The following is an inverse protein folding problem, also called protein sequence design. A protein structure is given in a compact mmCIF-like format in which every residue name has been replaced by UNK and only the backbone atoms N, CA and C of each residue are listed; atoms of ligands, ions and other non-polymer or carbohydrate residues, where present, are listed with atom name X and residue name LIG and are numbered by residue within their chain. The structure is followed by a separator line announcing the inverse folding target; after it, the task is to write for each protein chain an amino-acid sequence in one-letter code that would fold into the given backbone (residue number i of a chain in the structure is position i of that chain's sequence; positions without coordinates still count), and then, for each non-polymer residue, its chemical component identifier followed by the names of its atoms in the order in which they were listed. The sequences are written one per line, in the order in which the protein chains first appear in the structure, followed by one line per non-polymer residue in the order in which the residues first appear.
data_IF_241303718498
#
_entry.id   IF_241303718498
#
_cell.length_a   1.000
_cell.length_b   1.000
_cell.length_c   1.000
_cell.angle_alpha   90.00
_cell.angle_beta   90.00
_cell.angle_gamma   90.00
#
_symmetry.space_group_name_H-M   'P 1'
#
loop_
_entity.id
_entity.type
_entity.pdbx_description
1 polymer ?
#
# COMPACT_ATOMS: atom_id res chain seq x y z
N UNK A 1 27.20 3.84 -6.55
CA UNK A 1 26.89 2.67 -5.68
C UNK A 1 27.70 3.00 -4.66
N UNK A 2 27.20 4.02 -3.59
CA UNK A 2 27.43 4.21 -2.29
C UNK A 2 26.86 4.10 -1.07
N UNK A 3 25.35 3.77 -1.34
CA UNK A 3 24.48 3.85 -0.57
C UNK A 3 24.49 2.66 0.29
N UNK A 4 24.44 2.72 1.86
CA UNK A 4 24.38 1.44 3.11
C UNK A 4 23.79 -0.03 2.26
N UNK A 5 24.03 -1.07 2.76
CA UNK A 5 23.33 -1.70 1.60
C UNK A 5 21.71 -2.30 2.58
N UNK A 6 21.45 -1.56 3.77
CA UNK A 6 20.21 -1.71 4.55
C UNK A 6 19.14 -0.64 3.70
N UNK A 7 19.48 0.44 2.84
CA UNK A 7 18.72 1.32 2.04
C UNK A 7 18.40 0.35 0.53
N UNK A 8 19.22 -0.82 0.13
CA UNK A 8 18.98 -1.70 -0.45
C UNK A 8 17.99 -2.46 -0.26
N UNK A 9 17.80 -2.51 0.68
CA UNK A 9 17.32 -4.12 1.15
C UNK A 9 15.64 -3.13 1.42
N UNK A 10 15.35 -2.22 2.33
CA UNK A 10 14.24 -1.26 2.31
C UNK A 10 13.38 -1.03 0.97
N UNK A 11 14.29 -0.79 0.50
CA UNK A 11 13.98 -0.07 -1.10
C UNK A 11 13.15 -1.50 -1.86
N UNK A 12 13.89 -2.32 -1.99
CA UNK A 12 13.65 -4.03 -2.51
C UNK A 12 12.36 -4.64 -1.63
N UNK A 13 12.30 -4.16 -0.32
CA UNK A 13 11.38 -4.91 0.20
C UNK A 13 9.92 -4.00 0.04
N UNK A 14 10.30 -2.55 -0.38
CA UNK A 14 9.17 -1.54 -0.41
C UNK A 14 8.17 -1.77 -1.84
N UNK A 15 9.58 -1.92 -3.18
CA UNK A 15 8.87 -2.21 -4.21
C UNK A 15 7.86 -3.67 -4.17
N UNK A 16 8.33 -4.76 -3.37
CA UNK A 16 7.73 -5.87 -3.53
C UNK A 16 6.43 -5.56 -2.77
N UNK A 17 6.33 -4.84 -1.56
CA UNK A 17 4.95 -4.93 -0.84
C UNK A 17 4.03 -3.34 -1.42
N UNK A 18 4.72 -2.70 -2.16
CA UNK A 18 3.52 -1.64 -3.48
C UNK A 18 3.24 -3.04 -4.45
N UNK A 19 3.88 -4.10 -5.43
CA UNK A 19 3.42 -4.53 -5.79
C UNK A 19 2.11 -5.85 -5.69
N UNK A 20 2.54 -5.99 -4.32
CA UNK A 20 1.38 -6.74 -3.74
C UNK A 20 0.16 -6.04 -3.61
N UNK A 21 0.43 -4.68 -2.24
CA UNK A 21 -0.62 -4.09 -2.51
C UNK A 21 -1.75 -3.82 -3.65
N UNK A 22 -0.98 -3.37 -5.19
CA UNK A 22 -1.39 -3.30 -6.27
C UNK A 22 -2.18 -4.16 -7.13
N UNK A 23 -1.58 -5.80 -6.91
CA UNK A 23 -2.24 -6.92 -7.20
C UNK A 23 -3.75 -7.09 -6.76
N UNK A 24 -3.23 -6.89 -5.02
CA UNK A 24 -4.55 -7.26 -4.23
C UNK A 24 -5.34 -6.09 -3.82
N UNK A 25 -5.14 -4.91 -4.59
CA UNK A 25 -6.45 -3.88 -4.96
C UNK A 25 -7.05 -4.07 -5.91
N UNK A 26 -6.57 -4.17 -7.03
CA UNK A 26 -6.62 -4.76 -8.50
C UNK A 26 -8.05 -6.24 -8.06
N UNK A 27 -7.34 -6.63 -7.28
CA UNK A 27 -8.46 -8.05 -7.23
C UNK A 27 -9.49 -7.65 -6.58
N UNK A 28 -9.39 -6.57 -5.46
CA UNK A 28 -10.42 -6.38 -4.66
C UNK A 28 -11.76 -5.20 -5.47
N UNK A 29 -11.31 -4.39 -6.14
CA UNK A 29 -11.90 -4.17 -7.35
C UNK A 29 -12.46 -4.74 -8.46
N UNK A 30 -11.93 -5.73 -9.13
CA UNK A 30 -12.72 -5.99 -10.42
C UNK A 30 -13.28 -7.00 -9.80
N UNK A 31 -13.40 -7.81 -8.67
CA UNK A 31 -14.30 -9.29 -7.88
C UNK A 31 -14.62 -9.02 -6.52
N UNK A 32 -13.74 -8.25 -5.87
CA UNK A 32 -13.84 -8.24 -4.51
C UNK A 32 -15.05 -7.11 -4.01
N UNK A 33 -15.32 -6.95 -2.66
CA UNK A 33 -16.14 -5.90 -1.77
C UNK A 33 -16.46 -4.24 -2.25
N UNK A 34 -15.28 -4.11 -3.00
CA UNK A 34 -15.25 -2.37 -3.13
C UNK A 34 -15.28 -2.84 -4.93
N UNK A 35 -15.53 -3.58 -5.67
CA UNK A 35 -16.62 -3.80 -6.52
C UNK A 35 -17.90 -2.75 -6.71
N UNK A 36 -18.33 -2.97 -5.52
CA UNK A 36 -19.63 -1.86 -5.33
C UNK A 36 -19.60 -0.64 -4.52
N UNK A 37 -20.14 0.23 -4.36
CA UNK A 37 -19.67 1.62 -3.90
C UNK A 37 -20.69 0.89 -2.05
N UNK A 38 -21.74 0.02 -2.55
CA UNK A 38 -22.44 -0.09 -1.20
C UNK A 38 -21.49 -1.12 -0.71
N UNK A 39 -21.21 -1.63 -0.85
CA UNK A 39 -20.54 -2.87 -0.15
C UNK A 39 -18.89 -2.07 0.29
N UNK A 40 -18.35 -1.01 -0.18
CA UNK A 40 -17.25 -0.74 0.14
C UNK A 40 -16.98 0.28 0.97
N UNK A 41 -18.34 1.26 0.93
CA UNK A 41 -18.61 2.24 2.35
C UNK A 41 -18.26 1.34 3.37
N UNK A 42 -18.94 0.67 4.37
CA UNK A 42 -18.50 0.40 5.35
C UNK A 42 -16.59 -0.31 5.56
N UNK A 43 -15.87 -0.70 4.79
CA UNK A 43 -14.45 -1.04 5.13
C UNK A 43 -13.70 0.28 4.25
N UNK A 44 -14.19 1.02 3.75
CA UNK A 44 -13.51 2.67 3.69
C UNK A 44 -13.73 3.31 5.26
N UNK A 45 -15.48 3.57 5.44
CA UNK A 45 -15.03 4.02 6.59
C UNK A 45 -14.69 4.00 7.78
N UNK A 46 -14.44 2.37 7.83
CA UNK A 46 -13.47 1.55 9.17
C UNK A 46 -12.66 1.75 9.03
N UNK A 47 -11.14 1.90 7.84
CA UNK A 47 -10.32 2.45 7.46
C UNK A 47 -9.93 3.87 7.77
N UNK A 48 -10.60 4.43 7.41
CA UNK A 48 -10.47 6.49 7.60
C UNK A 48 -10.40 6.27 9.54
N UNK A 49 -11.38 5.27 9.89
CA UNK A 49 -11.52 5.88 11.48
C UNK A 49 -10.32 5.21 12.04
N UNK A 50 -9.56 3.75 11.25
CA UNK A 50 -8.55 3.11 12.02
C UNK A 50 -7.20 4.04 12.02
N UNK A 51 -6.90 4.98 10.87
CA UNK A 51 -6.23 5.56 10.69
C UNK A 51 -6.20 6.76 11.66
N UNK A 52 -7.39 7.48 11.33
CA UNK A 52 -7.53 9.03 11.86
C UNK A 52 -7.40 8.81 13.39
N UNK A 53 -7.79 7.56 13.94
CA UNK A 53 -7.72 7.93 15.63
C UNK A 53 -6.56 7.91 16.12
N UNK A 54 -5.73 6.77 15.80
CA UNK A 54 -3.99 6.76 16.40
C UNK A 54 -3.13 8.01 15.62
N UNK A 55 -3.46 8.26 14.60
CA UNK A 55 -2.82 9.51 14.09
C UNK A 55 -3.08 10.74 15.12
N UNK A 56 -4.66 11.00 15.53
CA UNK A 56 -5.26 11.94 16.69
C UNK A 56 -4.54 11.89 17.94
N UNK A 57 -4.50 10.61 18.36
CA UNK A 57 -3.96 10.27 19.56
C UNK A 57 -2.34 10.46 19.85
N UNK A 58 -1.59 10.22 18.74
CA UNK A 58 0.11 9.93 18.76
C UNK A 58 0.31 12.16 18.63
N UNK A 59 -0.38 12.93 17.65
CA UNK A 59 -0.46 13.92 17.44
C UNK A 59 -0.95 14.66 19.00
N UNK A 60 -1.98 14.37 19.18
CA UNK A 60 -1.99 15.24 20.90
C UNK A 60 -1.31 14.88 22.02
N UNK A 61 -0.47 13.42 21.88
CA UNK A 61 0.88 13.11 22.98
C UNK A 61 1.84 13.48 22.62
N UNK A 62 2.17 13.51 21.36
CA UNK A 62 3.02 14.47 20.65
C UNK A 62 3.42 15.85 20.54
N UNK A 63 2.74 16.74 20.93
CA UNK A 63 2.42 17.97 20.56
C UNK A 63 3.61 18.67 21.13
N UNK A 64 4.83 19.68 19.86
CA UNK A 64 5.58 20.50 20.40
C UNK A 64 7.40 20.07 19.91
N UNK A 65 7.59 18.84 19.47
CA UNK A 65 8.67 18.44 19.51
C UNK A 65 9.11 17.85 17.61
N UNK A 66 10.29 16.89 17.48
CA UNK A 66 10.63 16.38 16.40
C UNK A 66 10.00 14.66 16.33
N UNK A 67 9.04 14.52 17.32
CA UNK A 67 8.63 13.33 17.42
C UNK A 67 7.16 13.56 16.78
N UNK A 68 6.36 15.24 16.83
CA UNK A 68 5.46 15.15 16.14
C UNK A 68 5.23 15.15 14.46
N UNK A 69 6.41 14.92 13.41
CA UNK A 69 6.22 14.65 12.56
C UNK A 69 5.51 12.74 12.39
N UNK A 70 6.27 12.35 13.49
CA UNK A 70 5.79 11.04 13.39
C UNK A 70 4.12 10.18 13.22
N UNK A 71 3.72 11.34 12.92
CA UNK A 71 1.95 11.21 13.31
C UNK A 71 1.16 9.88 12.68
N UNK A 72 2.08 9.90 11.09
CA UNK A 72 1.60 8.70 10.36
C UNK A 72 2.05 7.34 11.05
N UNK A 73 3.13 7.13 11.58
CA UNK A 73 3.67 5.78 11.81
C UNK A 73 2.19 5.24 12.39
N UNK A 74 1.68 5.16 13.62
CA UNK A 74 0.73 4.36 14.36
C UNK A 74 -0.52 4.02 13.57
N UNK A 75 -0.48 4.68 12.12
CA UNK A 75 -1.89 4.25 11.28
C UNK A 75 -1.45 2.87 10.30
N UNK A 76 -0.33 2.76 10.45
CA UNK A 76 0.00 1.29 9.83
C UNK A 76 -0.65 0.18 10.33
N UNK A 77 -1.26 -0.50 9.30
CA UNK A 77 -1.75 -1.95 9.95
C UNK A 77 -1.27 -3.57 9.39
N UNK A 78 -0.94 -4.48 10.30
CA UNK A 78 -0.61 -5.62 9.87
C UNK A 78 -2.07 -6.20 9.49
N UNK A 79 -2.34 -6.45 7.99
CA UNK A 79 -2.77 -7.24 7.78
C UNK A 79 -2.94 -9.23 8.51
N UNK A 80 -1.16 -9.43 8.04
CA UNK A 80 -0.87 -10.90 8.59
C UNK A 80 -0.99 -11.00 9.88
N UNK A 81 -1.07 -10.25 10.56
CA UNK A 81 -1.31 -10.32 12.01
C UNK A 81 -2.45 -10.19 12.24
N UNK A 82 -3.40 -9.60 12.09
CA UNK A 82 -4.55 -9.59 11.98
C UNK A 82 -5.92 -11.03 11.72
N UNK A 83 -5.31 -11.47 10.17
CA UNK A 83 -5.95 -12.65 10.26
C UNK A 83 -4.68 -14.01 10.59
N UNK A 84 -3.85 -13.97 11.21
CA UNK A 84 -3.54 -14.96 11.98
C UNK A 84 -4.27 -15.28 13.19
N UNK A 85 -4.31 -13.42 14.15
CA UNK A 85 -5.23 -13.78 15.08
C UNK A 85 -6.70 -14.44 14.91
N UNK A 86 -7.17 -14.25 13.65
CA UNK A 86 -8.97 -14.14 13.67
C UNK A 86 -8.73 -15.72 13.15
N UNK A 87 -7.47 -16.45 12.98
CA UNK A 87 -7.28 -18.27 12.34
C UNK A 87 -7.61 -18.59 13.85
N UNK A 88 -6.82 -18.46 15.25
CA UNK A 88 -6.94 -18.92 16.29
C UNK A 88 -8.68 -19.14 16.68
N UNK A 89 -9.26 -18.60 15.98
CA UNK A 89 -10.49 -18.64 15.93
C UNK A 89 -11.09 -19.28 15.18
N UNK A 90 -10.41 -20.17 14.47
CA UNK A 90 -11.02 -21.26 13.52
C UNK A 90 -12.19 -21.03 13.12
N UNK A 91 -12.92 -21.84 12.49
CA UNK A 91 -14.27 -21.77 12.14
C UNK A 91 -15.34 -21.01 12.86
N UNK A 92 -15.54 -20.71 13.75
CA UNK A 92 -16.45 -20.15 14.71
C UNK A 92 -16.66 -18.74 14.00
N UNK A 93 -15.93 -18.10 13.17
CA UNK A 93 -16.18 -16.65 12.35
C UNK A 93 -17.31 -17.04 10.90
N UNK A 94 -17.73 -16.44 11.21
CA UNK A 94 -18.76 -15.65 10.11
C UNK A 94 -17.67 -15.47 8.66
N UNK A 95 -17.68 -16.00 7.47
CA UNK A 95 -16.67 -15.56 6.37
C UNK A 95 -16.88 -13.86 5.88
N UNK A 96 -18.12 -13.66 6.04
CA UNK A 96 -18.28 -12.21 5.91
C UNK A 96 -17.26 -11.03 6.94
N UNK A 97 -16.94 -11.12 8.02
CA UNK A 97 -16.33 -11.13 8.86
C UNK A 97 -14.46 -11.36 8.36
N UNK A 98 -14.07 -12.09 7.93
CA UNK A 98 -12.91 -12.39 7.06
C UNK A 98 -13.02 -11.31 5.68
N UNK A 99 -13.94 -11.77 5.52
CA UNK A 99 -14.04 -10.50 3.91
C UNK A 99 -13.80 -9.20 3.97
N UNK A 100 -14.69 -8.55 5.33
CA UNK A 100 -14.24 -7.43 5.77
C UNK A 100 -13.21 -7.09 6.19
N UNK A 101 -12.36 -7.64 6.76
CA UNK A 101 -11.39 -7.37 7.55
C UNK A 101 -10.05 -7.33 6.29
N UNK A 102 -10.51 -8.51 5.65
CA UNK A 102 -9.11 -8.05 4.23
C UNK A 102 -9.32 -7.13 3.20
N UNK A 103 -10.44 -6.74 3.08
CA UNK A 103 -10.97 -5.44 2.27
C UNK A 103 -10.76 -4.03 3.13
N UNK A 104 -10.96 -4.10 4.67
CA UNK A 104 -10.91 -3.05 5.00
C UNK A 104 -9.23 -3.17 5.27
N UNK A 105 -7.85 -3.85 5.42
CA UNK A 105 -6.66 -3.57 5.52
C UNK A 105 -6.33 -3.06 3.72
N UNK A 106 -6.91 -3.80 2.74
CA UNK A 106 -6.62 -3.31 1.81
C UNK A 106 -6.85 -1.45 1.52
N UNK A 107 -7.93 -1.37 1.89
CA UNK A 107 -7.86 0.38 2.03
C UNK A 107 -7.19 0.91 2.75
N UNK A 108 -6.97 0.47 4.31
CA UNK A 108 -6.28 1.10 4.95
C UNK A 108 -4.80 1.29 4.38
N UNK A 109 -3.87 0.12 3.57
CA UNK A 109 -2.80 0.15 3.24
C UNK A 109 -2.95 1.15 2.24
N UNK A 110 -3.81 1.39 1.07
CA UNK A 110 -3.66 2.37 -0.01
C UNK A 110 -3.87 3.62 1.26
N UNK A 111 -4.60 3.94 2.10
CA UNK A 111 -4.41 5.10 2.83
C UNK A 111 -3.29 5.64 3.49
N UNK A 112 -2.53 4.62 4.10
CA UNK A 112 -1.02 4.35 4.53
C UNK A 112 -0.09 5.19 3.11
N UNK A 113 -0.24 4.47 2.59
CA UNK A 113 0.48 4.56 1.06
C UNK A 113 0.39 6.57 0.70
N UNK A 114 -1.19 6.67 0.53
CA UNK A 114 -1.77 8.22 0.11
C UNK A 114 -1.31 9.04 1.40
N UNK A 115 -1.01 8.91 2.43
CA UNK A 115 -0.51 9.78 3.47
C UNK A 115 0.98 9.84 3.38
N UNK A 116 1.75 8.74 3.48
CA UNK A 116 3.03 8.92 2.87
C UNK A 116 3.63 10.02 1.75
N UNK A 117 2.97 9.25 0.28
CA UNK A 117 2.98 10.60 -0.27
C UNK A 117 3.32 11.79 -0.50
N UNK A 118 1.90 12.18 0.40
CA UNK A 118 1.31 13.48 0.25
C UNK A 118 1.74 14.23 1.52
N UNK A 119 2.35 13.55 2.82
CA UNK A 119 3.20 14.34 4.44
C UNK A 119 4.62 13.91 4.50
N UNK A 120 4.45 13.06 4.03
CA UNK A 120 6.11 12.26 3.90
C UNK A 120 7.55 12.49 2.83
N UNK A 121 6.97 12.49 1.70
CA UNK A 121 7.70 12.87 0.77
C UNK A 121 8.12 13.99 0.23
N UNK A 122 9.39 14.63 0.65
CA UNK A 122 10.66 15.39 0.44
C UNK A 122 10.94 15.71 -0.84
N UNK A 123 10.42 16.18 -1.53
CA UNK A 123 11.12 16.59 -3.32
C UNK A 123 10.66 15.93 -3.62
N UNK A 124 9.71 15.49 -4.89
CA UNK A 124 9.56 14.52 -5.86
C UNK A 124 10.40 15.62 -7.17
N UNK A 125 11.23 15.08 -7.90
CA UNK A 125 11.80 14.93 -8.91
C UNK A 125 11.28 14.95 -10.05
N UNK A 126 11.50 15.81 -10.72
CA UNK A 126 10.27 15.52 -11.82
C UNK A 126 10.16 14.58 -13.04
N UNK A 127 12.00 14.22 -12.73
CA UNK A 127 13.01 13.47 -14.03
C UNK A 127 12.50 12.30 -13.34
N UNK A 128 12.39 12.00 -12.30
CA UNK A 128 12.00 10.29 -11.71
C UNK A 128 10.43 10.35 -12.03
N UNK A 129 9.68 11.48 -11.37
CA UNK A 129 7.98 11.18 -11.59
C UNK A 129 7.96 10.73 -13.60
N UNK A 130 8.55 11.34 -14.41
CA UNK A 130 8.37 10.90 -15.57
C UNK A 130 8.94 9.34 -16.12
N UNK A 131 9.90 9.15 -15.49
CA UNK A 131 10.43 7.49 -15.75
C UNK A 131 9.80 6.83 -14.88
N UNK A 132 9.05 7.45 -14.08
CA UNK A 132 8.23 6.16 -13.33
C UNK A 132 6.61 6.33 -14.27
N UNK A 133 6.50 7.58 -15.00
CA UNK A 133 5.23 6.99 -15.81
C UNK A 133 5.58 6.14 -16.98
N UNK A 134 6.92 6.53 -17.83
CA UNK A 134 7.13 5.66 -18.90
C UNK A 134 7.08 4.38 -18.57
N UNK A 135 7.42 3.59 -17.43
CA UNK A 135 7.40 2.46 -17.24
C UNK A 135 6.15 1.96 -16.35
N UNK A 136 5.31 3.09 -16.41
CA UNK A 136 4.08 2.30 -15.86
C UNK A 136 3.47 2.75 -17.37
N UNK A 137 3.71 3.50 -18.06
CA UNK A 137 3.32 3.28 -19.89
C UNK A 137 3.30 2.08 -20.39
N UNK A 138 5.14 1.95 -20.50
CA UNK A 138 4.72 -0.10 -20.76
C UNK A 138 3.90 -0.62 -20.34
N UNK A 139 4.03 -0.68 -19.01
CA UNK A 139 3.48 -2.03 -18.65
C UNK A 139 1.49 -2.14 -19.02
N UNK A 140 1.19 -0.43 -19.25
CA UNK A 140 -0.23 -0.51 -19.64
C UNK A 140 -0.29 -1.09 -21.04
N UNK A 141 1.41 -0.98 -22.47
CA UNK A 141 1.14 -1.11 -23.51
C UNK A 141 1.45 -2.71 -23.50
N UNK A 142 2.06 -3.38 -22.94
CA UNK A 142 2.18 -4.67 -22.84
C UNK A 142 0.86 -5.52 -22.21
N UNK A 143 0.08 -4.77 -21.46
CA UNK A 143 -1.03 -5.32 -21.20
C UNK A 143 -2.18 -5.16 -21.91
N UNK A 144 -2.09 -4.68 -23.06
CA UNK A 144 -2.99 -4.05 -23.95
C UNK A 144 -2.73 -4.88 -25.56
N UNK A 145 -1.45 -5.65 -25.33
CA UNK A 145 -1.07 -6.17 -26.67
C UNK A 145 -0.51 -8.01 -26.42
N UNK A 146 -1.53 -8.00 -25.04
CA UNK A 146 -2.28 -9.35 -24.65
C UNK A 146 -0.71 -10.50 -24.00
N UNK A 147 0.07 -9.53 -23.23
CA UNK A 147 1.36 -10.00 -22.60
C UNK A 147 0.79 -10.69 -21.27
N UNK A 148 0.68 -11.94 -20.89
CA UNK A 148 0.40 -12.35 -19.99
C UNK A 148 1.14 -12.97 -18.98
N UNK A 149 2.42 -12.76 -19.43
CA UNK A 149 3.44 -13.33 -18.34
C UNK A 149 4.12 -12.49 -17.13
N UNK A 150 3.55 -13.47 -15.64
CA UNK A 150 3.61 -12.22 -14.66
C UNK A 150 5.37 -12.12 -14.39
N UNK A 151 6.40 -12.62 -15.34
CA UNK A 151 7.56 -11.86 -15.05
C UNK A 151 7.74 -10.94 -16.17
N UNK A 152 7.03 -10.21 -16.82
CA UNK A 152 7.68 -9.35 -17.58
C UNK A 152 6.98 -8.16 -16.62
N UNK A 153 5.47 -8.08 -16.13
CA UNK A 153 5.05 -7.38 -14.99
C UNK A 153 5.94 -7.33 -14.04
N UNK A 154 6.42 -8.34 -13.67
CA UNK A 154 7.71 -8.09 -12.41
C UNK A 154 8.92 -7.29 -12.84
N UNK A 155 9.60 -7.77 -13.65
CA UNK A 155 10.55 -7.00 -14.11
C UNK A 155 10.89 -5.70 -14.55
N UNK A 156 9.98 -5.63 -15.26
CA UNK A 156 9.09 -3.56 -15.59
C UNK A 156 8.57 -3.23 -14.58
N UNK A 157 7.80 -3.59 -13.91
CA UNK A 157 7.24 -2.90 -12.57
C UNK A 157 8.25 -3.01 -11.44
N UNK A 158 8.77 -3.83 -11.21
CA UNK A 158 9.87 -3.82 -9.60
C UNK A 158 11.20 -3.37 -10.12
N UNK A 159 11.31 -3.71 -11.45
CA UNK A 159 13.25 -3.05 -11.95
C UNK A 159 13.25 -1.97 -12.40
N UNK A 160 12.41 -1.84 -13.34
CA UNK A 160 11.81 -0.28 -14.49
C UNK A 160 11.70 0.84 -12.99
N UNK A 161 10.11 0.61 -12.07
CA UNK A 161 10.07 1.58 -11.22
C UNK A 161 11.27 1.85 -10.42
N UNK A 162 11.76 0.99 -9.89
CA UNK A 162 12.74 0.92 -8.70
C UNK A 162 13.89 2.08 -9.15
N UNK A 163 14.51 1.42 -10.27
CA UNK A 163 15.68 2.21 -10.86
C UNK A 163 15.18 3.38 -11.09
N UNK A 164 14.15 3.93 -11.90
CA UNK A 164 13.60 4.90 -12.36
C UNK A 164 13.92 6.43 -10.60
N UNK A 165 13.79 5.53 -9.45
CA UNK A 165 13.62 6.09 -8.16
C UNK A 165 15.53 6.09 -7.82
N UNK A 166 16.47 5.80 -8.55
CA UNK A 166 17.54 5.31 -7.49
C UNK A 166 18.74 5.78 -8.71
N UNK A 167 18.37 6.44 -9.97
CA UNK A 167 19.32 7.55 -10.80
C UNK A 167 18.35 8.48 -10.64
#
# INVERSE_FOLDING_TARGET
LTEPLLLWINDALMALFFLQVGLELKREILGGKLSTPQNAILPIGAAIGGMVFPALIYFILNTGGEASQGWGIPMATDIAFSLGVLALFGKRLPIALRVFLVTLAVVDDLGGVLVIALFYTSGISTMDLFHAFLFFGLLIIGNYAGVRKTWFYATIGIGGVWLAFFF
#
